data_IF_681688108330
#
_entry.id   IF_681688108330
#
_cell.length_a   1.000
_cell.length_b   1.000
_cell.length_c   1.000
_cell.angle_alpha   90.00
_cell.angle_beta   90.00
_cell.angle_gamma   90.00
#
_symmetry.space_group_name_H-M   'P 1'
#
loop_
_entity.id
_entity.type
_entity.pdbx_description
1 polymer ?
#
# COMPACT_ATOMS: atom_id res chain seq x y z
N UNK A 1 8.96 18.94 -5.78
CA UNK A 1 8.29 19.71 -6.45
C UNK A 1 7.10 19.42 -7.74
N UNK A 2 6.23 18.64 -7.45
CA UNK A 2 5.45 18.61 -8.41
C UNK A 2 5.11 19.05 -9.64
N UNK A 3 5.16 20.71 -9.15
CA UNK A 3 4.97 21.71 -9.59
C UNK A 3 5.75 21.89 -10.97
N UNK A 4 7.44 21.32 -10.96
CA UNK A 4 7.91 21.16 -11.96
C UNK A 4 7.86 19.84 -12.92
N UNK A 5 6.87 19.10 -12.84
CA UNK A 5 6.66 18.07 -13.24
C UNK A 5 5.61 17.89 -14.03
N UNK A 6 4.97 19.11 -14.20
CA UNK A 6 4.08 18.82 -15.43
C UNK A 6 2.22 19.57 -14.52
N UNK A 7 2.19 19.52 -12.97
CA UNK A 7 1.11 19.57 -12.34
C UNK A 7 0.83 21.15 -11.77
N UNK A 8 -0.44 21.34 -12.23
CA UNK A 8 -1.06 23.17 -11.85
C UNK A 8 -1.15 23.65 -10.08
N UNK A 9 -1.13 22.61 -9.51
CA UNK A 9 -1.30 22.42 -8.04
C UNK A 9 -1.01 21.25 -7.50
N UNK A 10 -0.51 21.54 -6.10
CA UNK A 10 0.00 21.08 -5.52
C UNK A 10 0.03 21.70 -4.09
N UNK A 11 -0.91 21.25 -3.18
CA UNK A 11 -1.86 21.28 -2.21
C UNK A 11 -1.83 19.98 -1.06
N UNK A 12 -1.61 20.13 -0.03
CA UNK A 12 -0.78 20.99 0.63
C UNK A 12 0.67 20.60 -0.07
N UNK A 13 1.43 21.42 0.02
CA UNK A 13 2.71 21.16 -0.37
C UNK A 13 3.67 20.67 0.99
N UNK A 14 3.75 19.45 0.69
CA UNK A 14 4.17 18.82 1.71
C UNK A 14 5.21 17.53 1.52
N UNK A 15 6.49 17.39 1.81
CA UNK A 15 7.23 16.34 1.86
C UNK A 15 7.05 14.70 2.46
N UNK A 16 6.27 15.12 3.78
CA UNK A 16 6.46 13.73 4.44
C UNK A 16 5.06 13.08 4.21
N UNK A 17 5.59 11.81 4.36
CA UNK A 17 4.72 10.35 4.12
C UNK A 17 3.73 10.52 4.84
N UNK A 18 3.29 11.64 5.85
CA UNK A 18 1.94 11.53 6.96
C UNK A 18 1.80 13.28 7.22
N UNK A 19 0.63 13.54 7.40
CA UNK A 19 0.17 14.82 7.93
C UNK A 19 1.05 15.57 9.05
N UNK A 20 1.21 16.72 8.38
CA UNK A 20 2.60 17.75 9.34
C UNK A 20 1.41 18.03 10.62
N UNK A 21 1.58 17.51 11.75
CA UNK A 21 1.33 16.98 13.32
C UNK A 21 0.97 15.70 13.20
N UNK A 22 -1.00 16.32 13.32
CA UNK A 22 -1.82 14.89 13.84
C UNK A 22 -2.80 14.45 12.38
N UNK A 23 -3.26 13.58 12.44
CA UNK A 23 -4.42 13.29 11.10
C UNK A 23 -5.56 14.07 11.98
N UNK A 24 -6.29 14.94 13.08
CA UNK A 24 -6.90 15.56 13.53
C UNK A 24 -6.03 17.01 13.18
N UNK A 25 -7.06 18.35 13.34
CA UNK A 25 -6.71 19.69 13.61
C UNK A 25 -5.93 20.05 15.01
N UNK A 26 -5.08 20.63 15.66
CA UNK A 26 -4.46 21.81 14.58
C UNK A 26 -3.39 21.45 13.59
N UNK A 27 -3.40 21.45 11.90
CA UNK A 27 -2.25 20.80 11.24
C UNK A 27 -1.08 21.73 11.10
N UNK A 28 0.38 21.46 10.99
CA UNK A 28 1.37 22.69 10.57
C UNK A 28 1.46 22.74 8.81
N UNK A 29 0.53 22.09 8.47
CA UNK A 29 0.81 23.23 6.85
C UNK A 29 0.78 24.68 6.69
N UNK A 30 1.91 24.53 6.43
CA UNK A 30 1.56 26.21 5.99
C UNK A 30 0.84 26.70 4.99
N UNK A 31 0.47 25.95 4.04
CA UNK A 31 -0.94 26.49 2.68
C UNK A 31 -2.24 26.57 3.73
N UNK A 32 -1.91 26.32 5.02
CA UNK A 32 -3.45 25.85 5.83
C UNK A 32 -3.75 27.02 7.10
N UNK A 33 -2.09 27.76 6.92
CA UNK A 33 -1.69 29.01 8.15
C UNK A 33 -3.00 29.63 8.44
N UNK A 34 -3.85 30.08 7.22
CA UNK A 34 -4.98 31.06 7.60
C UNK A 34 -6.38 30.28 7.88
N UNK A 35 -6.16 28.88 8.15
CA UNK A 35 -7.27 27.90 8.37
C UNK A 35 -6.63 26.97 8.55
N UNK A 36 -6.32 26.90 10.27
CA UNK A 36 -5.70 25.44 10.57
C UNK A 36 -6.88 24.14 10.93
N UNK A 37 -7.72 24.37 10.58
CA UNK A 37 -8.94 23.67 10.44
C UNK A 37 -9.83 23.65 12.04
N UNK A 38 -10.76 23.19 11.99
CA UNK A 38 -11.66 23.19 13.55
C UNK A 38 -11.23 21.96 14.64
N UNK A 39 -11.41 22.19 15.67
CA UNK A 39 -10.87 21.57 16.90
C UNK A 39 -11.84 19.44 16.19
N UNK A 40 -10.98 18.66 16.12
CA UNK A 40 -11.50 17.01 15.91
C UNK A 40 -11.57 16.38 14.39
N UNK A 41 -11.45 18.18 13.38
CA UNK A 41 -11.71 17.89 11.82
C UNK A 41 -10.54 16.95 11.56
N UNK A 42 -10.73 15.68 10.89
CA UNK A 42 -9.85 15.40 10.11
C UNK A 42 -9.07 15.60 8.92
N UNK A 43 -7.95 15.37 8.16
CA UNK A 43 -7.40 16.02 7.71
C UNK A 43 -8.17 15.86 5.90
N UNK A 44 -8.21 14.27 6.02
CA UNK A 44 -9.13 13.60 5.10
C UNK A 44 -10.34 14.94 4.55
N UNK A 45 -11.48 15.66 5.54
CA UNK A 45 -12.26 16.34 5.34
C UNK A 45 -11.72 17.38 4.51
N UNK A 46 -10.46 18.26 4.96
CA UNK A 46 -9.69 19.19 4.47
C UNK A 46 -9.70 19.18 2.97
N UNK A 47 -9.00 18.25 2.93
CA UNK A 47 -8.61 17.15 1.71
C UNK A 47 -9.81 17.07 0.42
N UNK A 48 -10.31 16.58 0.70
CA UNK A 48 -11.98 16.29 0.20
C UNK A 48 -12.58 17.41 0.15
N UNK A 49 -12.53 18.83 0.95
CA UNK A 49 -12.94 20.02 0.47
C UNK A 49 -11.97 20.95 -0.50
N UNK A 50 -10.79 20.71 -0.62
CA UNK A 50 -9.85 21.04 -1.23
C UNK A 50 -10.02 20.43 -2.71
N UNK A 51 -10.04 19.48 -2.76
CA UNK A 51 -10.58 18.71 -3.98
C UNK A 51 -12.09 18.82 -4.93
N UNK A 52 -13.14 19.20 -3.44
CA UNK A 52 -14.22 19.80 -4.32
C UNK A 52 -13.76 21.00 -4.78
N UNK A 53 -13.07 21.98 -4.00
CA UNK A 53 -13.24 22.84 -5.15
C UNK A 53 -12.62 23.06 -6.31
N UNK A 54 -11.44 22.51 -6.36
CA UNK A 54 -10.68 22.47 -7.67
C UNK A 54 -11.72 21.37 -8.49
N UNK A 55 -12.60 20.47 -8.68
CA UNK A 55 -13.11 20.07 -9.45
C UNK A 55 -14.26 20.74 -9.59
N UNK A 56 -14.93 21.57 -8.69
CA UNK A 56 -15.81 22.82 -9.70
C UNK A 56 -15.57 23.84 -10.38
N UNK A 57 -13.71 24.56 -10.34
CA UNK A 57 -13.05 25.67 -11.01
C UNK A 57 -12.78 24.39 -12.36
N UNK A 58 -12.77 23.35 -12.54
CA UNK A 58 -12.33 23.38 -13.84
C UNK A 58 -13.13 22.32 -14.22
N UNK A 59 -14.19 22.02 -13.99
CA UNK A 59 -15.40 21.22 -14.59
C UNK A 59 -15.80 21.48 -15.85
N UNK A 60 -15.11 22.78 -16.41
CA UNK A 60 -15.59 22.69 -18.25
C UNK A 60 -14.90 22.92 -18.78
N UNK A 61 -13.41 21.69 -18.30
CA UNK A 61 -12.56 20.76 -18.81
C UNK A 61 -11.92 20.05 -18.77
N UNK A 62 -11.27 19.13 -19.57
CA UNK A 62 -10.54 17.70 -19.03
C UNK A 62 -9.46 18.48 -17.79
N UNK A 63 -9.50 17.50 -16.81
CA UNK A 63 -8.41 17.52 -15.32
C UNK A 63 -8.01 16.36 -14.91
N UNK A 64 -7.00 16.17 -14.40
CA UNK A 64 -6.35 15.05 -13.92
C UNK A 64 -6.17 15.86 -12.26
N UNK A 65 -6.98 14.93 -11.34
CA UNK A 65 -6.72 14.69 -10.26
C UNK A 65 -6.37 13.69 -9.02
N UNK A 66 -5.07 13.90 -8.78
CA UNK A 66 -4.29 12.93 -8.05
C UNK A 66 -4.59 12.74 -6.55
N UNK A 67 -5.65 12.30 -5.88
CA UNK A 67 -5.86 12.83 -4.67
C UNK A 67 -5.26 11.40 -3.79
N UNK A 68 -4.21 12.05 -3.39
CA UNK A 68 -3.11 11.12 -2.32
C UNK A 68 -3.60 11.76 -0.81
N UNK A 69 -4.18 10.48 -0.61
CA UNK A 69 -4.82 10.42 0.95
C UNK A 69 -3.76 10.17 1.67
N UNK A 70 -3.56 11.23 2.98
CA UNK A 70 -2.45 10.40 3.54
C UNK A 70 -3.32 9.33 5.06
N UNK A 71 -4.09 9.26 4.89
CA UNK A 71 -5.12 7.83 5.64
C UNK A 71 -4.17 6.45 4.29
N UNK A 72 -4.25 5.54 5.19
CA UNK A 72 -4.00 5.23 6.82
C UNK A 72 -2.71 5.05 7.32
N UNK A 73 -2.32 6.06 6.95
CA UNK A 73 -0.62 6.31 7.65
C UNK A 73 -0.27 6.71 9.05
N UNK A 74 0.61 6.41 9.71
CA UNK A 74 1.11 6.44 11.33
C UNK A 74 1.91 7.86 11.01
N UNK A 75 1.34 8.82 11.79
CA UNK A 75 1.04 8.36 13.39
C UNK A 75 -0.39 8.41 13.21
N UNK A 76 -0.82 6.98 14.21
CA UNK A 76 -2.65 7.10 13.76
C UNK A 76 -3.22 7.99 15.02
N UNK A 77 -4.35 8.50 14.44
CA UNK A 77 -5.22 9.63 14.91
C UNK A 77 -6.32 9.81 14.43
N UNK A 78 -7.56 9.78 14.98
CA UNK A 78 -8.65 10.14 14.20
C UNK A 78 -10.04 10.69 15.23
N UNK A 79 -10.95 11.20 14.51
CA UNK A 79 -12.31 11.84 15.22
C UNK A 79 -12.94 11.30 16.30
N UNK A 80 -12.78 11.96 17.64
CA UNK A 80 -13.04 10.89 18.89
C UNK A 80 -14.42 10.03 18.94
N UNK A 81 -14.92 10.95 17.91
CA UNK A 81 -16.89 10.64 17.87
C UNK A 81 -16.52 9.16 17.36
N UNK A 82 -16.06 9.04 16.32
CA UNK A 82 -15.47 7.98 15.38
C UNK A 82 -14.93 6.91 16.12
N UNK A 83 -13.81 6.99 16.65
CA UNK A 83 -13.17 6.17 17.93
C UNK A 83 -14.41 5.47 19.04
N UNK A 84 -14.86 6.14 19.24
CA UNK A 84 -15.67 5.53 20.49
C UNK A 84 -16.72 4.96 19.56
N UNK A 85 -17.07 5.40 18.53
CA UNK A 85 -18.23 4.28 17.48
C UNK A 85 -17.95 2.85 17.59
N UNK A 86 -16.38 3.46 16.75
CA UNK A 86 -15.46 1.64 16.79
C UNK A 86 -15.53 1.26 17.84
N UNK A 87 -15.30 1.51 18.75
CA UNK A 87 -14.58 0.76 20.16
C UNK A 87 -15.85 0.36 20.70
N UNK A 88 -16.82 0.38 20.47
CA UNK A 88 -18.28 -0.01 21.28
C UNK A 88 -18.55 -1.42 20.12
N UNK A 89 -17.99 -1.52 18.77
CA UNK A 89 -17.58 -2.74 18.10
C UNK A 89 -17.03 -3.54 18.10
N UNK A 90 -15.72 -3.53 18.80
CA UNK A 90 -14.59 -4.45 18.60
C UNK A 90 -14.86 -5.63 19.23
N UNK A 91 -14.57 -6.59 18.60
CA UNK A 91 -14.43 -8.46 18.91
C UNK A 91 -13.45 -8.34 19.17
N UNK A 92 -12.72 -8.80 20.43
CA UNK A 92 -11.48 -9.19 20.85
C UNK A 92 -11.01 -9.84 19.97
N UNK A 93 -11.85 -11.42 19.21
CA UNK A 93 -11.40 -12.23 18.49
C UNK A 93 -11.26 -11.97 17.61
N UNK A 94 -11.26 -10.75 16.79
CA UNK A 94 -11.04 -10.03 15.55
C UNK A 94 -9.80 -9.77 15.45
N UNK A 95 -9.05 -9.85 14.23
CA UNK A 95 -7.64 -9.53 14.03
C UNK A 95 -8.09 -7.72 13.96
N UNK A 96 -8.94 -7.77 13.19
CA UNK A 96 -9.11 -6.32 12.95
C UNK A 96 -9.46 -5.83 14.11
N UNK A 97 -9.33 -4.89 14.73
CA UNK A 97 -9.66 -4.88 16.22
C UNK A 97 -9.35 -2.89 16.65
N UNK A 98 -8.59 -1.99 16.13
CA UNK A 98 -7.79 -0.94 16.34
C UNK A 98 -9.72 0.41 15.96
N UNK A 99 -9.81 0.43 17.05
CA UNK A 99 -11.08 1.40 16.91
C UNK A 99 -10.43 2.59 16.59
N UNK A 100 -9.39 2.94 16.55
CA UNK A 100 -8.60 4.23 15.82
C UNK A 100 -7.90 4.18 14.29
N UNK A 101 -7.55 3.28 13.82
CA UNK A 101 -7.41 2.53 13.01
C UNK A 101 -8.71 2.72 11.56
N UNK A 102 -10.01 1.86 12.47
CA UNK A 102 -11.34 1.55 11.98
C UNK A 102 -12.08 3.16 11.94
N UNK A 103 -11.68 4.06 12.32
CA UNK A 103 -12.64 5.33 11.91
C UNK A 103 -11.63 6.09 11.07
N UNK A 104 -9.86 5.96 11.32
CA UNK A 104 -9.46 6.47 9.92
C UNK A 104 -9.85 6.23 8.72
N UNK A 105 -10.53 4.86 8.08
CA UNK A 105 -10.69 3.97 7.27
C UNK A 105 -12.24 5.25 6.96
N UNK A 106 -13.22 4.99 8.11
CA UNK A 106 -14.22 5.77 7.86
C UNK A 106 -14.36 7.09 7.42
N UNK A 107 -13.18 7.94 7.86
CA UNK A 107 -12.72 9.60 7.50
C UNK A 107 -12.31 9.70 6.08
N UNK A 108 -11.23 8.21 5.68
CA UNK A 108 -11.36 8.16 4.28
C UNK A 108 -12.41 7.96 3.30
N UNK A 109 -13.11 7.13 4.08
CA UNK A 109 -14.47 6.54 3.35
C UNK A 109 -15.40 7.61 3.12
N UNK A 110 -15.62 8.44 3.77
CA UNK A 110 -16.53 9.72 3.74
C UNK A 110 -15.79 10.56 2.75
N UNK A 111 -14.43 10.55 2.43
CA UNK A 111 -13.85 11.51 1.77
C UNK A 111 -14.17 11.32 0.68
N UNK A 112 -14.05 9.95 0.03
CA UNK A 112 -14.41 9.29 -1.48
C UNK A 112 -15.52 9.84 -1.51
N UNK A 113 -16.63 9.18 -0.77
CA UNK A 113 -17.78 10.10 -0.92
C UNK A 113 -18.38 11.06 -1.24
N UNK A 114 -17.78 11.62 -0.59
CA UNK A 114 -17.89 13.34 -0.75
C UNK A 114 -17.16 13.73 -2.15
N UNK A 115 -16.24 13.21 -2.65
CA UNK A 115 -15.81 13.51 -3.98
C UNK A 115 -16.79 12.75 -5.27
N UNK A 116 -17.17 11.52 -5.09
CA UNK A 116 -17.80 10.69 -5.64
C UNK A 116 -19.36 11.72 -6.32
N UNK A 117 -20.22 12.06 -4.54
CA UNK A 117 -21.02 12.77 -4.76
C UNK A 117 -21.14 14.25 -5.68
N UNK A 118 -19.70 14.54 -5.81
CA UNK A 118 -19.38 15.64 -6.15
C UNK A 118 -19.32 15.55 -7.97
N UNK A 119 -18.70 14.46 -8.13
CA UNK A 119 -18.99 14.31 -9.86
C UNK A 119 -20.12 13.87 -10.11
N UNK A 120 -21.06 13.47 -9.10
CA UNK A 120 -22.83 13.39 -9.71
C UNK A 120 -23.33 14.79 -9.64
N UNK A 121 -23.22 15.87 -8.37
CA UNK A 121 -24.02 17.06 -8.40
C UNK A 121 -23.43 17.45 -9.77
N UNK A 122 -22.16 17.76 -10.04
CA UNK A 122 -21.24 18.67 -11.34
C UNK A 122 -21.78 18.05 -12.44
N UNK A 123 -22.53 16.49 -12.53
CA UNK A 123 -23.15 16.08 -14.02
C UNK A 123 -21.61 15.65 -14.80
N UNK A 124 -20.09 15.31 -14.47
CA UNK A 124 -19.43 14.84 -15.05
C UNK A 124 -19.07 13.02 -14.64
N UNK A 125 -19.56 12.80 -13.70
CA UNK A 125 -19.21 11.44 -13.29
C UNK A 125 -19.55 10.32 -14.95
N UNK A 126 -20.21 10.27 -15.64
CA UNK A 126 -20.55 9.68 -17.08
C UNK A 126 -18.92 9.55 -17.96
N UNK A 127 -18.39 11.11 -17.48
CA UNK A 127 -17.14 10.95 -18.40
C UNK A 127 -15.91 11.43 -17.26
N UNK A 128 -15.95 10.62 -15.99
CA UNK A 128 -14.56 10.82 -15.63
C UNK A 128 -13.87 8.85 -15.51
N UNK A 129 -12.63 8.62 -15.77
CA UNK A 129 -12.23 7.88 -14.91
C UNK A 129 -11.50 7.93 -13.64
N UNK A 130 -12.00 6.28 -12.93
CA UNK A 130 -11.78 6.75 -11.06
C UNK A 130 -11.08 5.61 -10.83
N UNK A 131 -9.81 5.50 -10.37
CA UNK A 131 -8.72 4.65 -10.48
C UNK A 131 -8.94 4.62 -8.63
N UNK A 132 -9.27 3.88 -7.96
CA UNK A 132 -8.88 3.83 -6.34
C UNK A 132 -8.07 2.41 -5.96
N UNK A 133 -6.65 2.70 -5.60
CA UNK A 133 -5.88 1.74 -4.93
C UNK A 133 -5.04 2.29 -3.76
N UNK A 134 -3.81 1.58 -3.35
CA UNK A 134 -2.92 1.16 -2.25
C UNK A 134 -1.79 1.65 -2.84
N UNK A 135 -1.09 2.23 -1.81
CA UNK A 135 0.66 2.09 -2.44
C UNK A 135 1.61 0.93 -1.84
N UNK A 136 0.87 0.01 -0.49
CA UNK A 136 1.52 -0.84 -0.25
C UNK A 136 0.17 -1.17 1.01
N UNK A 137 0.99 -2.55 1.38
CA UNK A 137 0.08 -3.38 2.32
C UNK A 137 -0.43 -3.28 3.54
N UNK A 138 -1.19 -3.33 4.75
CA UNK A 138 -1.19 -2.59 5.83
C UNK A 138 -0.13 -2.56 6.55
N UNK A 139 -0.01 -1.72 7.57
CA UNK A 139 1.01 -1.48 8.76
C UNK A 139 0.26 -2.92 9.98
N UNK A 140 1.03 -3.81 10.01
CA UNK A 140 0.88 -5.11 11.30
C UNK A 140 2.10 -4.91 12.47
N UNK A 141 2.74 -3.98 12.13
CA UNK A 141 3.93 -3.81 13.20
C UNK A 141 3.85 -2.87 14.26
N UNK A 142 2.94 -1.60 14.12
CA UNK A 142 2.52 -0.63 14.99
C UNK A 142 2.17 -1.22 16.30
N UNK A 143 1.30 -0.58 17.35
CA UNK A 143 0.40 -0.66 18.41
C UNK A 143 -0.05 0.19 18.41
N UNK A 144 -1.79 0.67 18.62
CA UNK A 144 -2.54 1.54 18.71
C UNK A 144 -3.57 1.16 19.72
N UNK A 145 -3.26 1.97 21.24
CA UNK A 145 -4.81 1.17 22.02
C UNK A 145 -4.38 -0.06 22.38
N UNK A 146 -2.60 -0.33 22.24
CA UNK A 146 -2.80 -1.89 22.68
C UNK A 146 -3.07 -2.98 21.91
N UNK A 147 -3.48 -2.47 20.73
CA UNK A 147 -3.96 -3.98 19.53
C UNK A 147 -3.19 -2.78 18.55
N UNK A 148 -3.05 -4.15 17.42
CA UNK A 148 -1.82 -4.18 16.02
C UNK A 148 -3.18 -3.19 15.11
N UNK A 149 -2.95 -2.02 14.03
CA UNK A 149 -3.57 -1.10 13.37
C UNK A 149 -4.61 -2.02 12.53
N UNK A 150 -4.09 -2.95 11.72
CA UNK A 150 -4.84 -4.14 10.89
C UNK A 150 -4.52 -5.24 10.49
N UNK A 151 -4.94 -5.87 9.94
CA UNK A 151 -4.46 -7.47 9.98
C UNK A 151 -4.63 -7.53 8.17
N UNK A 152 -3.49 -8.02 7.56
CA UNK A 152 -3.57 -8.53 6.28
C UNK A 152 -4.20 -9.77 5.72
N UNK A 153 -4.58 -10.60 6.62
CA UNK A 153 -4.94 -12.06 7.03
C UNK A 153 -6.54 -12.30 5.64
N UNK A 154 -6.16 -12.89 4.86
CA UNK A 154 -5.99 -14.19 4.82
C UNK A 154 -4.00 -14.18 4.05
N UNK A 155 -3.63 -12.85 3.62
CA UNK A 155 -2.34 -12.67 2.95
C UNK A 155 -1.39 -12.70 4.35
N UNK A 156 -0.09 -13.30 3.71
CA UNK A 156 0.93 -12.88 5.16
C UNK A 156 1.60 -11.60 4.97
N UNK A 157 2.13 -11.20 6.06
CA UNK A 157 3.08 -10.04 5.95
C UNK A 157 2.23 -8.90 6.05
N UNK A 158 2.60 -7.74 5.59
CA UNK A 158 2.25 -6.53 5.71
C UNK A 158 3.48 -5.18 5.36
N UNK A 159 3.01 -3.86 5.04
CA UNK A 159 4.02 -2.99 4.39
C UNK A 159 5.25 -3.47 4.88
N UNK A 160 6.29 -2.99 4.57
CA UNK A 160 7.83 -3.56 4.57
C UNK A 160 7.62 -4.89 4.09
N UNK A 161 7.31 -5.49 4.06
CA UNK A 161 7.54 -7.13 3.56
C UNK A 161 7.01 -7.26 1.73
N UNK A 162 7.92 -8.24 0.81
CA UNK A 162 7.62 -8.24 -0.33
C UNK A 162 6.42 -9.96 -0.25
N UNK A 163 5.58 -10.20 0.75
CA UNK A 163 4.87 -10.90 0.87
C UNK A 163 3.33 -10.46 0.14
N UNK A 164 2.49 -11.57 -0.44
CA UNK A 164 1.41 -10.78 -0.75
C UNK A 164 0.59 -9.87 0.36
N UNK A 165 0.49 -9.86 1.39
CA UNK A 165 0.00 -8.94 2.75
C UNK A 165 0.89 -7.18 2.26
N UNK A 166 2.04 -7.39 2.28
CA UNK A 166 2.74 -5.94 2.07
C UNK A 166 2.83 -5.58 0.58
N UNK A 167 2.40 -6.37 -0.74
CA UNK A 167 2.32 -5.28 -1.96
C UNK A 167 1.11 -6.19 -2.76
N UNK A 168 0.31 -6.83 -2.16
CA UNK A 168 -1.20 -7.19 -2.71
C UNK A 168 -2.25 -5.95 -2.03
N UNK A 169 -2.62 -4.94 -3.11
CA UNK A 169 -3.74 -4.16 -2.85
C UNK A 169 -4.58 -4.20 -3.13
N UNK A 170 -5.74 -3.23 -2.31
CA UNK A 170 -7.05 -3.34 -3.25
C UNK A 170 -7.30 -2.38 -4.32
N UNK A 171 -7.66 -2.20 -5.85
CA UNK A 171 -7.72 -2.07 -6.49
C UNK A 171 -8.91 -1.63 -7.58
N UNK A 172 -9.58 -0.45 -7.58
CA UNK A 172 -10.75 -0.61 -8.28
C UNK A 172 -10.99 0.57 -8.93
N UNK A 173 -11.42 0.03 -10.77
CA UNK A 173 -10.84 1.20 -11.51
C UNK A 173 -12.81 1.60 -12.28
N UNK A 174 -13.17 3.02 -12.33
CA UNK A 174 -14.14 2.97 -12.81
C UNK A 174 -13.79 3.26 -14.55
N UNK A 175 -14.66 2.95 -15.57
CA UNK A 175 -14.66 3.93 -16.70
C UNK A 175 -15.78 3.81 -17.26
N UNK A 176 -16.60 4.60 -17.32
CA UNK A 176 -17.98 4.79 -17.78
C UNK A 176 -18.05 4.63 -19.47
N UNK A 177 -18.91 3.93 -19.64
CA UNK A 177 -19.41 3.20 -21.02
C UNK A 177 -18.31 2.51 -21.66
N UNK A 178 -17.19 2.22 -20.74
CA UNK A 178 -16.31 1.45 -21.03
C UNK A 178 -16.06 0.00 -20.81
N UNK A 179 -16.02 0.07 -19.81
CA UNK A 179 -16.12 -1.44 -18.34
C UNK A 179 -17.49 -1.82 -17.49
N UNK A 180 -17.48 -2.71 -17.80
CA UNK A 180 -18.89 -2.90 -17.34
C UNK A 180 -19.08 -2.75 -16.15
N UNK A 181 -19.67 -2.36 -14.99
CA UNK A 181 -19.96 -2.30 -13.79
C UNK A 181 -20.17 -3.93 -13.02
N UNK A 182 -19.58 -4.08 -11.74
CA UNK A 182 -19.60 -4.59 -10.97
C UNK A 182 -18.87 -5.77 -11.68
N UNK A 183 -17.92 -5.85 -12.18
CA UNK A 183 -16.72 -6.68 -13.03
C UNK A 183 -15.77 -7.75 -12.03
N UNK A 184 -15.19 -8.09 -11.86
CA UNK A 184 -14.06 -8.84 -11.15
C UNK A 184 -13.30 -9.55 -12.37
N UNK A 185 -12.04 -9.20 -12.08
CA UNK A 185 -10.87 -9.62 -12.68
C UNK A 185 -9.53 -9.93 -11.80
N UNK A 186 -9.24 -11.44 -11.64
CA UNK A 186 -8.12 -11.96 -10.95
C UNK A 186 -6.54 -11.62 -11.74
N UNK A 187 -6.40 -10.84 -12.81
CA UNK A 187 -5.14 -10.54 -13.57
C UNK A 187 -4.58 -10.12 -12.48
N UNK A 188 -3.06 -10.21 -12.22
CA UNK A 188 -1.96 -9.71 -11.28
C UNK A 188 -1.71 -8.39 -12.00
N UNK A 189 -1.92 -7.13 -11.43
CA UNK A 189 -1.24 -5.76 -12.46
C UNK A 189 -0.50 -5.06 -11.36
N UNK A 190 0.29 -3.82 -11.83
CA UNK A 190 0.77 -3.19 -10.93
C UNK A 190 0.68 -1.72 -10.99
N UNK A 191 1.48 -1.17 -10.37
CA UNK A 191 0.64 0.75 -10.61
C UNK A 191 1.48 1.45 -12.06
N UNK A 192 2.37 0.77 -12.39
CA UNK A 192 2.92 0.92 -13.79
C UNK A 192 2.52 0.64 -14.86
N UNK A 193 1.41 0.23 -14.51
CA UNK A 193 0.56 -0.42 -15.66
C UNK A 193 -0.46 1.07 -16.00
N UNK A 194 -1.17 2.00 -14.93
CA UNK A 194 -2.35 2.90 -14.89
C UNK A 194 -1.77 3.64 -16.26
N UNK A 195 -0.75 4.17 -16.32
CA UNK A 195 0.05 5.01 -17.45
C UNK A 195 -0.13 4.47 -18.87
N UNK A 196 -0.03 3.26 -18.94
CA UNK A 196 0.13 3.00 -20.68
C UNK A 196 -1.45 2.75 -20.82
N UNK A 197 -2.25 2.00 -19.58
CA UNK A 197 -3.65 2.08 -19.96
C UNK A 197 -4.45 3.56 -19.73
N UNK A 198 -3.80 4.37 -19.14
CA UNK A 198 -4.68 5.76 -19.16
C UNK A 198 -4.71 6.24 -21.33
N UNK A 199 -3.58 5.98 -21.37
CA UNK A 199 -2.88 6.38 -22.75
C UNK A 199 -4.20 5.34 -23.90
N UNK A 200 -4.17 3.92 -23.93
CA UNK A 200 -4.81 3.21 -24.21
C UNK A 200 -6.54 3.38 -24.41
N UNK A 201 -6.78 3.74 -22.93
CA UNK A 201 -8.75 3.89 -22.77
C UNK A 201 -8.42 5.57 -23.49
N UNK A 202 -7.98 6.65 -22.86
CA UNK A 202 -7.92 8.27 -24.02
C UNK A 202 -7.58 7.96 -25.83
N UNK A 203 -6.51 6.90 -26.41
CA UNK A 203 -7.06 6.61 -27.62
C UNK A 203 -5.39 7.42 -28.02
N UNK A 204 -4.83 7.70 -26.99
CA UNK A 204 -3.36 8.99 -26.93
C UNK A 204 -2.35 7.96 -27.67
N UNK A 205 -1.29 8.10 -28.44
CA UNK A 205 -0.25 7.29 -28.59
C UNK A 205 1.23 8.14 -27.68
N UNK A 206 2.02 6.81 -26.77
CA UNK A 206 2.86 7.42 -26.45
C UNK A 206 3.77 8.33 -27.07
N UNK A 207 4.88 8.99 -26.31
CA UNK A 207 6.15 9.93 -26.98
C UNK A 207 6.72 8.80 -27.72
N UNK A 208 7.45 9.96 -28.73
CA UNK A 208 8.57 8.99 -29.33
C UNK A 208 9.71 8.47 -28.55
N UNK A 209 10.26 7.70 -28.52
CA UNK A 209 11.19 6.94 -27.46
C UNK A 209 10.93 6.66 -26.35
N UNK A 210 9.89 6.87 -25.81
CA UNK A 210 9.31 6.41 -24.07
C UNK A 210 8.82 4.92 -24.29
N UNK A 211 9.57 4.40 -23.20
CA UNK A 211 9.56 2.94 -22.33
C UNK A 211 8.74 3.00 -21.54
N UNK A 212 7.80 1.83 -21.42
CA UNK A 212 7.37 1.64 -20.50
C UNK A 212 7.55 0.12 -19.69
N UNK A 213 7.72 0.22 -18.24
CA UNK A 213 7.63 -0.69 -17.33
C UNK A 213 6.23 -1.62 -17.27
N UNK A 214 5.64 -0.87 -17.36
CA UNK A 214 3.72 -1.44 -17.49
C UNK A 214 3.24 -1.89 -19.06
N UNK A 215 2.26 -2.13 -18.74
CA UNK A 215 1.23 -2.98 -20.11
C UNK A 215 0.04 -2.24 -19.60
N UNK A 216 -0.79 -1.83 -21.26
CA UNK A 216 -2.15 -1.50 -21.31
C UNK A 216 -2.87 -2.98 -20.06
N UNK A 217 -3.98 -2.35 -18.94
CA UNK A 217 -4.68 -3.58 -18.63
C UNK A 217 -6.01 -3.42 -19.52
N UNK A 218 -6.71 -2.56 -20.21
CA UNK A 218 -7.49 -2.58 -21.00
C UNK A 218 -8.06 -4.15 -21.03
N UNK A 219 -7.92 -5.27 -21.50
CA UNK A 219 -7.67 -6.20 -21.61
C UNK A 219 -8.60 -6.74 -20.48
N UNK A 220 -8.06 -6.68 -19.37
CA UNK A 220 -8.71 -7.19 -17.95
C UNK A 220 -9.45 -6.48 -17.25
N UNK A 221 -9.87 -5.42 -17.79
CA UNK A 221 -10.61 -4.07 -17.70
C UNK A 221 -11.98 -4.87 -18.46
N UNK A 222 -11.63 -5.83 -19.59
CA UNK A 222 -12.85 -6.04 -20.56
C UNK A 222 -13.20 -7.69 -19.97
N UNK A 223 -12.59 -8.46 -19.15
CA UNK A 223 -13.03 -9.37 -18.50
C UNK A 223 -12.48 -10.67 -19.78
N UNK A 224 -11.75 -10.16 -20.00
CA UNK A 224 -10.12 -10.85 -20.86
C UNK A 224 -9.49 -11.53 -20.03
N UNK A 225 -8.74 -13.12 -20.20
CA UNK A 225 -7.60 -13.16 -19.59
C UNK A 225 -6.28 -12.28 -20.34
N UNK A 226 -5.52 -12.14 -19.21
CA UNK A 226 -4.42 -11.37 -19.23
C UNK A 226 -2.99 -11.63 -19.06
N UNK A 227 -2.44 -12.34 -20.13
CA UNK A 227 -0.80 -12.58 -19.37
C UNK A 227 -0.07 -11.41 -19.25
N UNK A 228 0.16 -10.84 -17.96
CA UNK A 228 1.80 -10.36 -17.63
C UNK A 228 2.91 -10.54 -18.63
N UNK A 229 3.78 -9.62 -18.48
CA UNK A 229 5.54 -9.80 -18.44
C UNK A 229 5.01 -10.05 -16.87
N UNK A 230 6.67 -11.14 -16.55
CA UNK A 230 7.01 -11.06 -15.32
C UNK A 230 6.75 -10.05 -14.42
N UNK A 231 6.47 -9.65 -13.21
CA UNK A 231 6.30 -8.16 -12.37
C UNK A 231 7.48 -8.62 -11.38
N UNK A 232 8.65 -7.88 -11.26
CA UNK A 232 9.29 -7.62 -10.32
C UNK A 232 8.80 -6.56 -9.20
N UNK A 233 9.14 -7.16 -7.30
CA UNK A 233 8.83 -6.21 -6.37
C UNK A 233 11.11 -6.28 -5.70
N UNK A 234 11.23 -5.28 -6.16
CA UNK A 234 12.52 -4.68 -5.64
C UNK A 234 12.78 -4.20 -4.48
N UNK A 235 13.08 -4.71 -3.02
CA UNK A 235 13.01 -3.81 -1.47
C UNK A 235 14.34 -4.29 -1.03
N UNK A 236 15.30 -3.59 -1.44
CA UNK A 236 16.35 -4.16 -1.07
C UNK A 236 16.68 -2.98 0.46
N UNK A 237 15.92 -3.12 1.28
CA UNK A 237 15.83 -2.76 2.56
C UNK A 237 16.08 -3.19 3.50
N UNK A 238 16.54 -2.86 4.11
CA UNK A 238 16.18 -3.87 5.57
C UNK A 238 15.58 -3.14 6.84
N UNK A 239 14.17 -2.75 7.03
CA UNK A 239 13.34 -2.23 7.70
C UNK A 239 13.63 -2.31 9.29
N UNK A 240 14.00 -1.24 9.96
CA UNK A 240 13.75 -0.94 11.35
C UNK A 240 12.98 -1.71 12.45
N UNK A 241 12.38 -2.99 11.57
CA UNK A 241 11.18 -3.72 12.23
C UNK A 241 12.31 -5.17 12.37
N UNK A 242 12.21 -5.52 13.63
CA UNK A 242 12.81 -7.13 14.15
C UNK A 242 12.11 -8.49 13.69
N UNK A 243 12.89 -8.97 12.55
CA UNK A 243 12.34 -9.94 11.97
C UNK A 243 11.55 -10.44 10.92
N UNK A 244 11.06 -9.07 9.94
CA UNK A 244 10.33 -8.66 9.29
C UNK A 244 10.28 -8.96 8.41
N UNK A 245 11.27 -8.79 7.86
CA UNK A 245 11.83 -9.29 6.35
C UNK A 245 13.58 -9.15 5.75
N UNK A 246 14.08 -9.84 5.25
CA UNK A 246 15.40 -9.25 5.26
C UNK A 246 15.36 -8.34 3.33
N UNK A 247 16.29 -7.94 3.08
CA UNK A 247 16.30 -7.27 1.70
C UNK A 247 16.18 -8.42 0.77
N UNK A 248 15.18 -7.74 -0.26
CA UNK A 248 14.40 -9.42 -1.18
C UNK A 248 14.56 -8.34 -2.71
N UNK A 249 13.77 -9.43 -3.36
CA UNK A 249 13.50 -9.07 -4.63
C UNK A 249 12.49 -10.35 -4.83
N UNK A 250 11.24 -9.77 -5.62
CA UNK A 250 10.70 -10.91 -6.07
C UNK A 250 10.18 -10.84 -7.54
N UNK A 251 9.51 -11.93 -8.64
CA UNK A 251 9.30 -12.09 -9.25
C UNK A 251 7.93 -12.72 -9.23
N UNK A 252 6.55 -12.28 -9.72
CA UNK A 252 5.49 -12.86 -10.20
C UNK A 252 5.45 -13.18 -11.73
N UNK A 253 5.21 -14.65 -12.00
CA UNK A 253 5.03 -14.87 -13.15
C UNK A 253 3.79 -16.43 -13.19
N UNK A 254 2.99 -15.70 -13.81
CA UNK A 254 1.45 -16.18 -13.99
C UNK A 254 0.60 -16.24 -12.46
N UNK A 255 0.60 -18.00 -11.98
CA UNK A 255 0.47 -18.40 -10.69
C UNK A 255 1.57 -18.41 -9.72
N UNK A 256 2.78 -18.08 -9.92
CA UNK A 256 4.16 -18.61 -9.28
C UNK A 256 4.62 -16.73 -8.83
N UNK A 257 4.99 -17.39 -7.60
CA UNK A 257 6.20 -16.31 -6.97
C UNK A 257 7.34 -17.15 -6.57
N UNK A 258 8.41 -15.90 -6.52
CA UNK A 258 9.32 -16.43 -6.40
C UNK A 258 10.38 -14.82 -5.58
N UNK A 259 10.65 -15.37 -4.41
CA UNK A 259 11.25 -14.61 -3.34
C UNK A 259 12.24 -14.75 -3.63
N UNK A 260 13.70 -13.84 -3.66
CA UNK A 260 15.15 -14.32 -3.72
C UNK A 260 15.32 -13.07 -2.01
N UNK A 261 15.93 -13.57 -0.65
CA UNK A 261 15.94 -13.25 0.24
C UNK A 261 17.80 -13.07 0.06
N UNK A 262 18.63 -12.08 -0.15
CA UNK A 262 19.55 -11.92 -0.63
C UNK A 262 20.18 -12.24 0.96
N UNK A 263 21.54 -12.68 0.92
CA UNK A 263 22.63 -13.71 1.60
C UNK A 263 21.74 -14.19 2.83
N UNK A 264 20.98 -14.87 2.80
CA UNK A 264 20.04 -15.32 3.95
C UNK A 264 20.39 -16.91 4.10
N UNK A 265 20.98 -17.35 3.13
CA UNK A 265 21.08 -18.74 2.96
C UNK A 265 22.59 -19.28 3.21
N UNK A 266 23.12 -20.87 3.25
CA UNK A 266 24.27 -21.27 3.57
C UNK A 266 25.32 -20.21 3.16
N UNK A 267 26.48 -19.97 4.00
CA UNK A 267 27.83 -19.20 3.76
C UNK A 267 27.48 -18.01 2.96
N UNK A 268 26.62 -17.34 3.36
CA UNK A 268 26.43 -15.87 2.67
C UNK A 268 25.50 -16.30 1.44
N UNK A 269 25.05 -17.43 0.70
CA UNK A 269 24.32 -17.57 -0.40
C UNK A 269 23.31 -16.83 -0.18
N UNK A 270 22.31 -16.60 -1.60
CA UNK A 270 20.92 -16.56 -1.27
C UNK A 270 20.10 -17.11 -1.02
N UNK A 271 18.84 -17.12 -0.43
CA UNK A 271 18.16 -17.62 0.00
C UNK A 271 16.53 -17.62 -0.53
N UNK A 272 15.77 -19.06 -1.06
CA UNK A 272 14.46 -18.42 -1.76
C UNK A 272 13.61 -19.14 -1.16
N UNK A 273 12.54 -18.63 -1.61
CA UNK A 273 10.68 -18.58 -1.14
C UNK A 273 10.16 -19.14 -2.68
N UNK A 274 9.41 -19.98 -2.94
CA UNK A 274 8.82 -20.74 -3.90
C UNK A 274 7.25 -20.76 -3.33
N UNK A 275 6.04 -20.07 -4.19
CA UNK A 275 4.83 -20.13 -4.03
C UNK A 275 4.03 -19.89 -5.25
N UNK A 276 3.10 -21.16 -4.95
CA UNK A 276 1.45 -21.14 -5.95
C UNK A 276 0.86 -20.39 -5.35
N UNK A 277 0.26 -19.24 -5.79
CA UNK A 277 -0.66 -18.57 -5.29
C UNK A 277 -1.92 -18.72 -5.62
N UNK A 278 -2.49 -19.66 -6.25
CA UNK A 278 -3.62 -19.72 -6.86
C UNK A 278 -4.01 -21.06 -5.59
N UNK A 279 -3.25 -21.92 -5.31
CA UNK A 279 -3.46 -22.76 -4.15
C UNK A 279 -3.20 -22.28 -2.83
N UNK A 280 -2.02 -21.28 -2.67
CA UNK A 280 -1.53 -20.62 -1.36
C UNK A 280 -1.42 -19.56 -1.20
N UNK A 281 -2.47 -18.68 -1.37
CA UNK A 281 -2.66 -17.12 -1.33
C UNK A 281 -2.08 -16.49 -0.10
N UNK A 282 -1.74 -17.37 1.27
CA UNK A 282 -1.23 -16.69 1.91
C UNK A 282 0.16 -17.40 2.26
N UNK A 283 0.72 -17.75 1.73
CA UNK A 283 2.21 -17.96 1.61
C UNK A 283 2.94 -18.88 2.55
N UNK A 284 2.57 -20.20 2.95
CA UNK A 284 2.41 -20.85 3.97
C UNK A 284 3.22 -22.29 3.88
N UNK A 285 3.22 -22.41 2.22
CA UNK A 285 3.96 -23.85 1.95
C UNK A 285 5.20 -23.18 0.97
N UNK A 286 6.14 -23.43 1.32
CA UNK A 286 7.84 -22.83 0.56
C UNK A 286 7.87 -24.19 -0.04
N UNK A 287 7.79 -23.89 -1.38
CA UNK A 287 7.81 -25.69 -2.25
C UNK A 287 9.45 -24.92 -2.85
N UNK A 288 10.10 -24.34 -2.38
CA UNK A 288 11.46 -24.18 -3.49
C UNK A 288 12.38 -25.34 -3.25
N UNK A 289 12.27 -26.00 -2.35
CA UNK A 289 13.11 -27.55 -2.19
C UNK A 289 11.95 -28.62 -2.80
N UNK A 290 11.44 -28.22 -3.26
CA UNK A 290 10.45 -29.59 -4.30
C UNK A 290 10.46 -29.08 -6.17
N UNK A 291 11.00 -27.70 -6.11
CA UNK A 291 10.46 -27.76 -7.51
C UNK A 291 12.07 -26.34 -8.12
N UNK A 292 12.89 -27.08 -7.28
CA UNK A 292 14.32 -26.58 -7.66
C UNK A 292 14.81 -25.96 -9.34
N UNK A 293 14.29 -26.37 -10.15
CA UNK A 293 13.79 -26.34 -11.70
C UNK A 293 13.02 -25.04 -12.01
N UNK A 294 12.54 -24.62 -11.37
CA UNK A 294 11.58 -23.66 -11.40
C UNK A 294 11.97 -22.78 -10.80
N UNK A 295 12.57 -22.66 -9.17
CA UNK A 295 13.21 -22.22 -8.39
C UNK A 295 14.38 -21.04 -9.62
N UNK A 296 15.36 -22.45 -10.23
CA UNK A 296 15.98 -21.74 -11.15
C UNK A 296 16.06 -20.85 -12.34
N UNK A 297 14.77 -21.18 -12.87
CA UNK A 297 14.10 -20.40 -13.92
C UNK A 297 13.85 -18.95 -13.64
N UNK A 298 12.74 -19.01 -12.50
CA UNK A 298 12.57 -17.68 -12.27
C UNK A 298 13.34 -16.51 -11.54
N UNK A 299 14.59 -17.60 -10.83
CA UNK A 299 15.62 -16.86 -10.36
C UNK A 299 16.70 -16.04 -11.44
N UNK A 300 16.84 -16.91 -12.77
CA UNK A 300 17.43 -16.24 -13.85
C UNK A 300 16.51 -14.74 -14.36
N UNK A 301 15.21 -14.64 -13.92
CA UNK A 301 14.80 -13.95 -14.70
C UNK A 301 14.91 -12.36 -13.43
N UNK A 302 15.18 -12.52 -12.19
CA UNK A 302 15.67 -11.86 -11.02
C UNK A 302 16.82 -11.57 -11.60
N UNK A 303 17.62 -12.19 -12.24
CA UNK A 303 18.94 -12.06 -12.60
C UNK A 303 19.13 -10.83 -13.27
N UNK A 304 18.30 -11.52 -14.71
CA UNK A 304 18.09 -10.68 -15.90
C UNK A 304 17.62 -9.34 -15.45
N UNK A 305 16.75 -8.44 -14.84
CA UNK A 305 16.09 -8.24 -14.24
C UNK A 305 16.94 -6.99 -13.35
N UNK A 306 17.63 -7.46 -12.14
CA UNK A 306 18.37 -6.58 -11.78
C UNK A 306 20.29 -6.32 -12.73
N UNK A 307 19.97 -6.59 -13.89
CA UNK A 307 21.16 -6.71 -14.96
C UNK A 307 20.63 -5.62 -15.66
N UNK A 308 19.40 -5.39 -16.17
CA UNK A 308 18.84 -4.48 -17.00
C UNK A 308 18.74 -3.54 -16.47
N UNK A 309 18.25 -3.38 -15.61
CA UNK A 309 18.22 -2.05 -14.32
C UNK A 309 19.26 -1.31 -13.71
N UNK A 310 20.32 -2.01 -13.98
CA UNK A 310 21.35 -1.58 -12.83
C UNK A 310 21.10 -1.40 -11.93
N UNK A 311 19.89 -2.50 -11.36
CA UNK A 311 19.63 -2.10 -9.67
C UNK A 311 20.85 -2.16 -8.66
N UNK A 312 21.00 -1.26 -8.06
CA UNK A 312 22.09 -1.18 -6.89
C UNK A 312 21.37 -2.16 -5.86
N UNK A 313 22.53 -3.42 -5.71
CA UNK A 313 22.20 -5.04 -4.77
C UNK A 313 22.71 -4.40 -3.36
N UNK A 314 22.01 -5.33 -2.40
CA UNK A 314 22.77 -5.17 -0.96
C UNK A 314 24.37 -5.78 -1.06
N UNK A 315 24.54 -5.44 -0.12
CA UNK A 315 26.10 -5.98 0.12
C UNK A 315 25.80 -7.05 1.78
N UNK A 316 26.64 -7.55 1.61
CA UNK A 316 26.62 -8.43 3.52
C UNK A 316 26.93 -7.88 4.45
N UNK A 317 26.10 -7.42 5.16
CA UNK A 317 26.44 -7.11 6.40
C UNK A 317 27.48 -7.65 7.14
N UNK A 318 28.79 -7.11 7.53
CA UNK A 318 29.67 -7.80 8.72
C UNK A 318 29.31 -8.05 9.75
N UNK A 319 28.17 -7.12 10.30
CA UNK A 319 27.90 -7.00 11.54
C UNK A 319 26.68 -7.63 12.27
N UNK A 320 26.20 -8.62 10.87
CA UNK A 320 25.11 -9.78 10.98
C UNK A 320 25.16 -10.64 12.06
N UNK A 321 24.35 -10.67 13.04
CA UNK A 321 24.50 -12.00 14.18
C UNK A 321 22.99 -12.77 13.48
N UNK A 322 23.82 -14.02 13.00
CA UNK A 322 22.82 -15.18 12.84
C UNK A 322 21.70 -15.50 14.05
N UNK A 323 22.17 -15.57 15.27
CA UNK A 323 21.43 -15.28 16.45
C UNK A 323 20.44 -14.60 16.52
N UNK A 324 20.53 -13.97 15.78
CA UNK A 324 19.22 -12.47 16.05
C UNK A 324 18.38 -12.64 15.12
N UNK A 325 18.79 -13.75 14.26
CA UNK A 325 17.94 -13.76 12.93
C UNK A 325 16.95 -15.02 12.82
N UNK A 326 15.37 -14.84 12.78
CA UNK A 326 14.62 -15.73 13.23
C UNK A 326 13.69 -15.79 11.96
N UNK A 327 13.86 -16.52 10.61
CA UNK A 327 13.14 -17.28 9.66
C UNK A 327 11.86 -17.36 9.52
N UNK A 328 11.19 -17.79 10.68
CA UNK A 328 9.65 -18.46 10.85
C UNK A 328 9.03 -17.31 11.33
N UNK A 329 9.59 -15.99 11.63
CA UNK A 329 9.25 -14.79 12.30
C UNK A 329 8.41 -13.74 10.83
N UNK A 330 9.20 -14.18 9.53
CA UNK A 330 9.21 -13.08 8.58
C UNK A 330 7.87 -13.12 8.04
N UNK A 331 7.19 -12.09 8.02
CA UNK A 331 6.17 -11.55 8.06
C UNK A 331 4.97 -11.82 8.37
N UNK A 332 5.39 -12.26 9.68
CA UNK A 332 4.35 -13.12 10.44
C UNK A 332 4.19 -12.14 11.82
N UNK A 333 2.98 -11.61 11.98
CA UNK A 333 2.18 -10.11 12.51
C UNK A 333 2.81 -10.06 14.24
N UNK A 334 3.88 -9.72 14.69
CA UNK A 334 4.07 -9.73 16.12
C UNK A 334 3.40 -9.46 17.12
N UNK A 335 3.28 -10.34 17.85
CA UNK A 335 2.32 -10.75 18.88
C UNK A 335 2.25 -9.90 19.54
N UNK A 336 1.20 -8.89 20.19
CA UNK A 336 0.76 -7.68 21.01
C UNK A 336 1.67 -8.23 22.47
N UNK A 337 2.79 -6.80 22.90
CA UNK A 337 3.47 -6.82 24.29
C UNK A 337 2.30 -6.98 25.01
N UNK A 338 2.64 -8.04 26.37
CA UNK A 338 1.49 -7.89 27.34
C UNK A 338 2.39 -7.40 28.41
N UNK A 339 0.67 -6.16 28.34
CA UNK A 339 1.22 -4.93 29.32
C UNK A 339 1.84 -5.39 31.06
N UNK A 340 3.69 -5.92 31.23
CA UNK A 340 3.42 -5.67 32.71
C UNK A 340 2.28 -5.36 33.64
N UNK A 341 2.16 -5.97 34.56
CA UNK A 341 1.49 -5.23 35.53
C UNK A 341 2.05 -4.50 36.08
N UNK A 342 2.26 -3.43 36.56
CA UNK A 342 3.12 -2.67 36.94
C UNK A 342 3.25 -3.20 38.73
N UNK A 343 4.08 -3.63 39.12
CA UNK A 343 4.30 -3.74 40.87
C UNK A 343 3.32 -2.84 41.11
N UNK A 344 2.13 -2.55 41.51
CA UNK A 344 1.63 -1.21 42.88
C UNK A 344 2.43 -1.32 43.87
N UNK A 345 3.07 -0.49 44.09
CA UNK A 345 4.25 -0.33 45.20
C UNK A 345 3.53 -0.20 46.59
N UNK A 346 3.66 -1.06 47.85
CA UNK A 346 3.01 -0.63 48.67
C UNK A 346 3.50 0.38 49.63
N UNK A 347 2.64 1.16 49.54
CA UNK A 347 2.94 2.29 50.68
C UNK A 347 3.19 2.00 51.67
N UNK A 348 4.61 1.88 52.34
CA UNK A 348 5.00 1.87 53.62
C UNK A 348 4.19 3.12 54.40
N UNK A 349 3.59 3.09 55.06
CA UNK A 349 2.77 3.69 56.69
C UNK A 349 4.23 3.75 57.44
N UNK A 350 4.43 5.05 57.24
CA UNK A 350 4.91 5.54 58.93
C UNK A 350 5.46 7.32 58.95
#
# INVERSE_FOLDING_TARGET
DLLQHGFDVDLPHWPGPGPAGSFVAPWKFKDFDADPGQPDQHIEDRMAKEAVAFMEKNQARPFYLNYWMFSVHAPFDAKKALIEKHRARVNPADPQRSPTYAAMIESMDDAVGTLLDTLDRLKIADNTIIIFTSDNGGNMYNEVEGARPTSNAPLRGGKATTFEGGIRVPCVVSIPGKVAAATRNDSIIQSCDFYPTLLDVLGMKPQPGQIFDGVSIVPALKGQTMEHKPIFTYFPHNPPVPDWQPPSVVVHQGDWKLIRLFFQGENGAHRWKLFNLREDEGEKNDLSGKEPERVKQMDALIEKFLTDTHAVQPTPNPAFKATAYHPEREGVQPKPKVAKKGKKGAAAEE
#
